data_IF_227745834689
#
_entry.id   IF_227745834689
#
_cell.length_a   1.000
_cell.length_b   1.000
_cell.length_c   1.000
_cell.angle_alpha   90.00
_cell.angle_beta   90.00
_cell.angle_gamma   90.00
#
_symmetry.space_group_name_H-M   'P 1'
#
loop_
_entity.id
_entity.type
_entity.pdbx_description
1 polymer ?
#
# COMPACT_ATOMS: atom_id res chain seq x y z
N UNK A 1 -53.69 -42.46 -36.16
CA UNK A 1 -54.63 -44.31 -35.93
C UNK A 1 -53.37 -45.12 -35.88
N UNK A 2 -53.08 -45.38 -34.71
CA UNK A 2 -53.05 -46.87 -34.39
C UNK A 2 -52.11 -47.96 -35.35
N UNK A 3 -51.38 -48.63 -34.59
CA UNK A 3 -51.31 -48.92 -33.33
C UNK A 3 -49.71 -49.58 -33.22
N UNK A 4 -49.19 -49.90 -32.24
CA UNK A 4 -48.18 -50.62 -31.18
C UNK A 4 -48.24 -51.98 -31.59
N UNK A 5 -46.62 -52.94 -31.70
CA UNK A 5 -46.72 -54.00 -30.62
C UNK A 5 -44.99 -54.22 -31.10
N UNK A 6 -44.63 -54.42 -29.85
CA UNK A 6 -44.48 -55.75 -29.41
C UNK A 6 -43.19 -55.72 -27.85
N UNK A 7 -43.18 -56.26 -27.59
CA UNK A 7 -42.41 -56.37 -25.38
C UNK A 7 -41.51 -57.04 -25.95
N UNK A 8 -40.31 -56.84 -25.57
CA UNK A 8 -39.21 -57.71 -24.97
C UNK A 8 -38.50 -56.81 -23.42
N UNK A 9 -38.74 -57.48 -22.44
CA UNK A 9 -38.40 -57.61 -20.95
C UNK A 9 -36.80 -57.92 -21.22
N UNK A 10 -35.68 -57.12 -20.35
CA UNK A 10 -34.74 -57.91 -20.13
C UNK A 10 -34.22 -56.66 -19.04
N UNK A 11 -34.25 -56.83 -17.45
CA UNK A 11 -33.49 -56.06 -16.18
C UNK A 11 -32.26 -57.26 -15.75
N UNK A 12 -31.36 -56.65 -15.10
CA UNK A 12 -30.80 -55.23 -14.33
C UNK A 12 -29.25 -55.37 -15.01
N UNK A 13 -28.30 -54.68 -14.69
CA UNK A 13 -26.87 -54.40 -14.61
C UNK A 13 -26.50 -53.07 -14.38
N UNK A 14 -26.77 -52.39 -13.32
CA UNK A 14 -26.06 -51.01 -12.88
C UNK A 14 -25.00 -51.67 -12.52
N UNK A 15 -24.15 -51.02 -13.31
CA UNK A 15 -22.66 -50.79 -13.42
C UNK A 15 -22.66 -49.31 -12.46
N UNK A 16 -22.47 -48.96 -11.21
CA UNK A 16 -22.10 -48.15 -10.59
C UNK A 16 -20.52 -47.87 -11.38
N UNK A 17 -20.43 -46.52 -12.37
CA UNK A 17 -19.77 -45.62 -12.79
C UNK A 17 -19.35 -44.66 -11.19
N UNK A 18 -17.65 -45.07 -10.61
CA UNK A 18 -17.14 -44.39 -9.80
C UNK A 18 -16.61 -42.81 -10.45
N UNK A 19 -17.43 -41.83 -10.39
CA UNK A 19 -17.00 -40.59 -11.07
C UNK A 19 -15.97 -40.50 -10.25
N UNK A 20 -14.40 -40.41 -10.65
CA UNK A 20 -13.17 -39.70 -10.06
C UNK A 20 -13.45 -38.38 -10.26
N UNK A 21 -13.87 -37.33 -8.81
CA UNK A 21 -13.91 -35.93 -8.74
C UNK A 21 -12.24 -35.70 -8.99
N UNK A 22 -11.75 -35.41 -9.76
CA UNK A 22 -10.74 -34.59 -9.87
C UNK A 22 -10.58 -33.80 -9.02
N UNK A 23 -9.67 -33.45 -7.95
CA UNK A 23 -9.19 -32.99 -7.11
C UNK A 23 -8.53 -31.21 -8.07
N UNK A 24 -8.94 -30.38 -8.23
CA UNK A 24 -8.14 -29.43 -8.50
C UNK A 24 -7.01 -29.08 -7.46
N UNK A 25 -6.41 -29.25 -7.81
CA UNK A 25 -4.64 -29.53 -6.46
C UNK A 25 -4.58 -27.08 -6.68
N UNK A 26 -4.77 -26.76 -5.18
CA UNK A 26 -4.65 -25.89 -5.16
C UNK A 26 -3.51 -24.53 -5.61
N UNK A 27 -3.75 -24.13 -6.73
CA UNK A 27 -2.64 -23.01 -7.42
C UNK A 27 -1.69 -22.16 -6.45
N UNK A 28 -0.40 -22.66 -6.09
CA UNK A 28 0.17 -22.08 -5.34
C UNK A 28 -0.19 -20.47 -5.76
N UNK A 29 -0.47 -19.51 -4.67
CA UNK A 29 -0.23 -18.25 -4.41
C UNK A 29 1.04 -18.10 -5.21
N UNK A 30 1.22 -16.99 -6.84
CA UNK A 30 1.75 -16.56 -6.79
C UNK A 30 3.21 -15.97 -5.86
N UNK A 31 4.27 -16.28 -5.76
CA UNK A 31 5.03 -15.54 -4.56
C UNK A 31 5.36 -14.17 -5.41
N UNK A 32 5.11 -13.35 -4.03
CA UNK A 32 5.31 -11.72 -4.12
C UNK A 32 6.79 -11.91 -5.02
N UNK A 33 6.42 -10.61 -6.15
CA UNK A 33 7.32 -10.70 -6.90
C UNK A 33 8.62 -9.80 -6.20
N UNK A 34 9.54 -10.72 -6.65
CA UNK A 34 10.65 -10.16 -5.61
C UNK A 34 10.82 -8.16 -6.31
N UNK A 35 10.32 -7.34 -4.87
CA UNK A 35 10.10 -5.85 -5.56
C UNK A 35 11.50 -4.97 -5.74
N UNK A 36 12.80 -5.59 -4.98
CA UNK A 36 14.02 -5.06 -4.93
C UNK A 36 14.54 -4.99 -6.89
N UNK A 37 13.94 -6.41 -7.46
CA UNK A 37 13.82 -6.55 -9.06
C UNK A 37 12.77 -6.27 -9.87
N UNK A 38 11.87 -5.98 -9.80
CA UNK A 38 11.19 -5.34 -10.37
C UNK A 38 11.79 -3.92 -10.11
N UNK A 39 11.78 -2.92 -9.09
CA UNK A 39 11.91 -1.78 -9.07
C UNK A 39 13.19 -1.52 -10.20
N UNK A 40 14.25 -2.00 -9.69
CA UNK A 40 15.53 -2.11 -10.70
C UNK A 40 14.85 -2.25 -12.30
N UNK A 41 14.13 -2.94 -12.90
CA UNK A 41 13.56 -2.70 -14.19
C UNK A 41 12.70 -1.47 -14.51
N UNK A 42 11.84 -1.14 -13.64
CA UNK A 42 10.92 -0.07 -13.84
C UNK A 42 11.57 1.36 -13.78
N UNK A 43 12.29 1.57 -12.71
CA UNK A 43 12.82 2.47 -12.32
C UNK A 43 12.23 3.32 -11.26
N UNK A 44 10.92 3.73 -11.74
CA UNK A 44 9.85 4.54 -11.17
C UNK A 44 8.52 3.90 -11.19
N UNK A 45 8.16 3.77 -10.32
CA UNK A 45 6.83 3.19 -10.37
C UNK A 45 5.66 3.94 -9.10
N UNK A 46 4.75 4.99 -9.54
CA UNK A 46 4.10 5.51 -7.99
C UNK A 46 3.01 4.45 -7.51
N UNK A 47 3.02 3.47 -7.69
CA UNK A 47 1.92 2.44 -7.80
C UNK A 47 1.95 1.95 -6.19
N UNK A 48 1.54 1.89 -5.36
CA UNK A 48 1.29 2.30 -3.88
C UNK A 48 1.11 0.34 -3.53
N UNK A 49 2.35 -0.32 -3.15
CA UNK A 49 2.27 -1.76 -2.91
C UNK A 49 2.25 -1.71 -1.08
N UNK A 50 1.41 -2.98 -0.41
CA UNK A 50 1.23 -3.48 0.43
C UNK A 50 3.07 -4.41 0.89
N UNK A 51 2.74 -4.41 2.02
CA UNK A 51 3.59 -5.11 3.14
C UNK A 51 4.10 -6.11 2.44
N UNK A 52 5.44 -6.70 2.56
CA UNK A 52 6.04 -8.01 2.09
C UNK A 52 6.76 -8.51 3.56
N UNK A 53 6.36 -9.76 3.95
CA UNK A 53 7.19 -10.51 4.89
C UNK A 53 9.30 -10.73 4.45
N UNK A 54 9.30 -10.91 2.74
CA UNK A 54 10.54 -10.74 2.25
C UNK A 54 11.30 -9.74 2.54
N UNK A 55 10.82 -8.56 2.65
CA UNK A 55 10.89 -6.84 2.70
C UNK A 55 11.14 -6.58 4.44
N UNK A 56 10.54 -7.61 5.03
CA UNK A 56 10.74 -7.21 7.19
C UNK A 56 12.21 -6.80 7.41
N UNK A 57 13.15 -7.29 7.25
CA UNK A 57 14.36 -7.04 7.67
C UNK A 57 14.87 -5.54 7.17
N UNK A 58 14.41 -5.38 5.50
CA UNK A 58 14.87 -3.81 4.95
C UNK A 58 13.86 -2.51 5.97
N UNK A 59 12.34 -3.72 5.86
CA UNK A 59 11.49 -2.26 6.50
C UNK A 59 11.54 -2.05 8.05
N UNK A 60 11.97 -2.75 8.83
CA UNK A 60 12.51 -2.23 9.87
C UNK A 60 13.46 -1.48 10.28
N UNK A 61 14.78 -1.46 9.26
CA UNK A 61 15.90 -0.41 9.21
C UNK A 61 15.43 0.86 8.58
N UNK A 62 14.31 0.83 7.82
CA UNK A 62 13.43 2.08 6.93
C UNK A 62 12.99 2.28 8.10
N UNK A 63 12.19 1.76 8.92
CA UNK A 63 11.49 2.50 9.85
C UNK A 63 11.85 3.15 11.11
N UNK A 64 13.17 2.47 11.65
CA UNK A 64 14.20 3.12 12.55
C UNK A 64 14.77 4.14 11.88
N UNK A 65 15.19 4.36 10.76
CA UNK A 65 15.71 5.83 10.23
C UNK A 65 14.54 6.72 9.83
N UNK A 66 13.35 6.39 9.82
CA UNK A 66 12.30 7.48 10.04
C UNK A 66 12.31 8.28 11.24
N UNK A 67 11.79 7.32 11.98
CA UNK A 67 11.39 7.41 13.19
C UNK A 67 12.78 7.24 14.23
N UNK A 68 13.38 7.48 14.35
CA UNK A 68 15.02 7.49 15.52
C UNK A 68 14.62 7.46 17.14
N UNK A 69 13.33 8.07 17.15
CA UNK A 69 12.71 8.36 18.78
C UNK A 69 11.86 7.29 19.10
N UNK A 70 11.41 6.50 17.99
CA UNK A 70 10.48 5.10 18.18
C UNK A 70 11.51 4.16 19.18
N UNK A 71 10.97 3.89 20.48
CA UNK A 71 11.29 3.23 22.04
C UNK A 71 11.18 1.83 21.67
N UNK A 72 10.17 1.11 20.45
CA UNK A 72 10.59 -0.51 19.66
C UNK A 72 10.64 -0.23 18.72
N UNK A 73 10.99 -1.17 18.17
CA UNK A 73 10.93 -1.89 16.60
C UNK A 73 8.90 -2.20 16.89
N UNK A 74 8.44 -1.75 15.37
CA UNK A 74 7.42 -2.32 15.17
C UNK A 74 7.20 -3.75 14.81
N UNK A 75 6.37 -4.52 15.69
CA UNK A 75 5.78 -6.14 15.34
C UNK A 75 5.59 -6.14 14.10
N UNK A 76 5.31 -7.53 13.14
CA UNK A 76 5.60 -7.65 11.84
C UNK A 76 3.89 -7.21 11.53
N UNK A 77 3.18 -7.63 12.36
CA UNK A 77 1.36 -7.65 11.67
C UNK A 77 1.35 -5.86 12.19
N UNK A 78 2.02 -5.10 13.00
CA UNK A 78 1.90 -3.81 12.67
C UNK A 78 2.56 -3.13 11.20
N UNK A 79 3.22 -4.10 10.63
CA UNK A 79 4.32 -3.50 9.20
C UNK A 79 3.28 -4.21 8.05
N UNK A 80 2.25 -5.25 8.56
CA UNK A 80 1.32 -5.51 7.75
C UNK A 80 0.21 -4.78 7.01
N UNK A 81 0.01 -3.55 8.53
CA UNK A 81 -1.19 -2.53 8.03
C UNK A 81 -0.61 -1.65 8.02
N UNK A 82 0.74 -0.97 8.03
CA UNK A 82 1.22 0.50 8.26
C UNK A 82 2.41 0.63 7.05
N UNK A 83 2.91 -0.51 6.54
CA UNK A 83 4.26 -0.15 5.88
C UNK A 83 3.75 -0.41 4.17
N UNK A 84 4.29 0.39 3.14
CA UNK A 84 3.69 0.52 1.99
C UNK A 84 4.99 0.92 0.87
N UNK A 85 5.46 0.26 0.48
CA UNK A 85 5.95 0.48 -0.67
C UNK A 85 5.89 1.27 -2.11
N UNK A 86 6.83 1.78 -2.83
CA UNK A 86 6.78 2.26 -4.29
C UNK A 86 8.44 2.29 -4.99
N UNK A 87 8.32 2.45 -5.98
CA UNK A 87 9.81 2.17 -6.63
C UNK A 87 9.70 3.94 -7.00
N UNK A 88 11.38 4.46 -6.81
CA UNK A 88 11.96 5.51 -6.82
C UNK A 88 13.65 5.54 -7.78
N UNK A 89 14.29 5.87 -8.65
CA UNK A 89 14.65 5.69 -9.11
C UNK A 89 15.89 4.51 -8.69
N UNK A 90 15.05 3.04 -9.24
CA UNK A 90 15.31 1.62 -9.37
C UNK A 90 15.68 0.79 -7.87
N UNK A 91 15.28 2.25 -6.91
CA UNK A 91 14.70 1.65 -5.59
C UNK A 91 13.64 1.28 -5.09
N UNK A 92 13.59 0.59 -3.89
CA UNK A 92 12.28 -0.25 -3.14
C UNK A 92 12.53 1.06 -2.11
N UNK A 93 11.33 2.07 -1.88
CA UNK A 93 11.36 3.31 -0.71
C UNK A 93 9.57 2.65 0.10
N UNK A 94 10.02 2.66 1.14
CA UNK A 94 8.74 2.53 2.32
C UNK A 94 8.55 3.68 2.84
N UNK A 95 6.94 3.85 3.20
CA UNK A 95 6.74 4.38 3.57
C UNK A 95 5.54 3.97 4.72
N UNK A 96 4.90 4.68 6.19
CA UNK A 96 4.74 3.80 7.01
C UNK A 96 3.01 5.10 7.37
N UNK A 97 2.37 4.21 7.05
CA UNK A 97 0.39 5.01 7.06
C UNK A 97 0.50 5.20 8.90
N UNK A 98 0.32 6.83 9.50
CA UNK A 98 -0.54 6.88 10.65
C UNK A 98 -1.34 8.13 10.85
N UNK A 99 -1.37 8.81 11.49
CA UNK A 99 -2.83 9.64 11.81
C UNK A 99 -2.20 11.17 10.57
N UNK A 100 -1.11 11.19 10.39
CA UNK A 100 -0.44 12.14 9.21
C UNK A 100 0.56 11.80 8.91
N UNK A 101 0.41 10.81 7.93
CA UNK A 101 1.27 10.19 7.53
C UNK A 101 0.65 9.88 6.05
N UNK A 102 0.46 10.31 5.22
CA UNK A 102 -0.31 9.67 3.88
C UNK A 102 0.87 9.14 3.11
N UNK A 103 0.79 7.98 3.25
CA UNK A 103 1.24 6.83 1.77
C UNK A 103 0.44 7.14 0.55
N UNK A 104 0.54 8.13 0.33
CA UNK A 104 0.08 8.70 -1.24
C UNK A 104 0.94 10.39 -1.38
N UNK A 105 0.38 10.12 -3.18
CA UNK A 105 0.66 11.44 -3.93
C UNK A 105 0.03 12.67 -3.25
N UNK A 106 0.37 14.01 -2.84
CA UNK A 106 0.34 14.43 -2.35
C UNK A 106 -0.67 15.82 -2.78
N UNK A 107 -1.80 16.39 -2.57
CA UNK A 107 -2.68 17.41 -2.84
C UNK A 107 -2.07 18.45 -3.21
N UNK A 108 -1.64 19.02 -4.17
CA UNK A 108 -0.35 20.28 -4.59
C UNK A 108 -1.22 21.27 -5.17
N UNK A 109 -2.59 21.31 -5.01
CA UNK A 109 -3.33 22.49 -5.14
C UNK A 109 -3.79 23.80 -4.09
N UNK A 110 -3.51 24.63 -4.37
CA UNK A 110 -3.15 26.03 -3.27
C UNK A 110 -4.81 26.59 -3.09
N UNK A 111 -5.92 25.83 -3.88
CA UNK A 111 -7.31 25.89 -3.74
C UNK A 111 -7.62 24.84 -2.90
N UNK A 112 -8.55 24.58 -1.97
CA UNK A 112 -8.86 23.77 -0.25
C UNK A 112 -10.00 23.75 -0.24
N UNK A 113 -11.12 23.17 -0.98
CA UNK A 113 -12.47 23.08 -0.44
C UNK A 113 -12.73 23.04 0.78
N UNK A 114 -12.61 21.98 1.08
CA UNK A 114 -13.30 21.55 2.98
C UNK A 114 -11.95 22.55 3.78
N UNK A 115 -10.93 23.85 3.13
CA UNK A 115 -10.22 24.76 3.93
C UNK A 115 -11.22 25.68 4.07
N UNK A 116 -11.70 26.45 2.39
CA UNK A 116 -12.92 27.27 2.67
C UNK A 116 -14.13 26.76 3.32
N UNK A 117 -14.95 25.64 3.20
CA UNK A 117 -16.28 25.23 4.45
C UNK A 117 -15.55 25.34 5.30
N UNK A 118 -14.33 25.22 6.12
CA UNK A 118 -14.14 25.12 7.53
C UNK A 118 -14.07 27.05 7.81
N UNK A 119 -13.23 27.73 7.02
CA UNK A 119 -13.20 28.99 7.24
C UNK A 119 -14.33 29.86 7.55
N UNK A 120 -15.55 29.52 7.16
CA UNK A 120 -17.07 29.64 6.58
C UNK A 120 -17.60 29.54 8.51
N UNK A 121 -17.06 28.28 9.02
CA UNK A 121 -17.52 28.60 10.35
C UNK A 121 -16.68 29.02 11.27
N UNK A 122 -15.63 29.07 11.07
CA UNK A 122 -14.12 29.24 11.48
C UNK A 122 -13.67 30.97 10.97
N UNK A 123 -13.92 31.85 11.20
CA UNK A 123 -13.67 32.73 10.10
C UNK A 123 -12.22 33.68 10.38
N UNK A 124 -11.81 33.12 11.44
CA UNK A 124 -10.34 33.69 11.73
C UNK A 124 -9.48 33.15 12.27
N UNK A 125 -9.47 31.22 12.18
CA UNK A 125 -8.72 30.46 12.83
C UNK A 125 -7.51 30.69 12.22
N UNK A 126 -6.36 30.59 13.23
CA UNK A 126 -4.82 30.46 12.96
C UNK A 126 -4.22 29.22 11.91
N UNK A 127 -5.02 28.04 12.31
CA UNK A 127 -4.96 26.83 11.18
C UNK A 127 -6.15 25.99 11.18
N UNK A 128 -6.06 25.69 10.04
CA UNK A 128 -7.24 25.21 9.35
C UNK A 128 -6.50 23.29 9.55
N UNK A 129 -7.65 22.10 10.27
CA UNK A 129 -7.06 20.99 10.90
C UNK A 129 -6.80 20.06 9.45
N UNK A 130 -5.95 19.54 9.55
CA UNK A 130 -5.83 18.17 8.56
C UNK A 130 -7.55 17.36 8.13
N UNK A 131 -8.37 17.08 8.88
CA UNK A 131 -9.50 16.92 8.88
C UNK A 131 -10.33 17.30 7.62
N UNK A 132 -9.70 19.01 7.61
CA UNK A 132 -10.26 19.46 6.70
C UNK A 132 -9.91 20.25 5.48
N UNK A 133 -8.45 19.98 5.65
CA UNK A 133 -8.03 20.39 3.97
C UNK A 133 -7.30 18.84 3.38
N UNK A 134 -7.49 17.77 4.04
CA UNK A 134 -7.11 16.23 3.88
C UNK A 134 -6.01 16.32 4.33
N UNK A 135 -5.43 14.95 4.53
CA UNK A 135 -4.20 14.57 5.16
C UNK A 135 -3.12 14.97 3.92
N UNK A 136 -3.41 14.79 2.79
CA UNK A 136 -2.54 14.80 2.11
C UNK A 136 -2.25 16.25 1.18
N UNK A 137 -2.53 17.25 2.28
CA UNK A 137 -2.43 18.55 1.60
C UNK A 137 -1.46 18.93 1.84
N UNK A 138 -0.28 19.50 0.62
CA UNK A 138 1.13 20.03 0.64
C UNK A 138 0.62 21.15 1.57
N UNK A 139 0.15 22.43 1.32
CA UNK A 139 -0.21 23.64 2.35
C UNK A 139 -1.05 23.37 3.44
N UNK A 140 0.12 24.47 4.17
CA UNK A 140 -1.19 24.57 5.65
C UNK A 140 -1.93 25.82 5.26
N UNK A 141 -2.94 26.39 6.23
CA UNK A 141 -4.10 26.79 5.50
C UNK A 141 -4.58 27.81 7.33
N UNK A 142 -4.84 29.28 6.94
CA UNK A 142 -5.60 29.84 7.92
C UNK A 142 -6.52 30.59 7.17
N UNK A 143 -7.62 31.22 8.71
CA UNK A 143 -8.69 31.79 8.27
C UNK A 143 -8.46 32.95 8.15
N UNK A 144 -8.94 33.97 7.02
CA UNK A 144 -8.64 35.64 7.03
C UNK A 144 -10.27 35.99 6.27
N UNK A 145 -10.69 36.84 7.40
CA UNK A 145 -12.44 37.10 7.62
C UNK A 145 -13.36 36.10 6.32
N UNK A 146 -13.37 34.51 7.11
CA UNK A 146 -14.19 33.62 6.30
C UNK A 146 -13.39 32.82 5.22
N UNK A 147 -12.18 33.27 5.09
CA UNK A 147 -11.49 32.79 3.44
C UNK A 147 -10.39 31.98 3.81
N UNK A 148 -10.09 31.03 3.33
CA UNK A 148 -9.07 30.38 3.52
C UNK A 148 -7.50 31.00 3.14
N UNK A 149 -6.55 31.12 3.54
CA UNK A 149 -5.77 31.68 2.77
C UNK A 149 -4.17 30.86 3.05
N UNK A 150 -3.49 30.67 2.25
CA UNK A 150 -2.35 29.46 2.38
C UNK A 150 -1.43 30.20 3.66
N UNK A 151 -1.20 29.10 4.41
CA UNK A 151 0.12 29.91 5.98
C UNK A 151 1.19 29.49 5.54
N UNK A 152 1.49 28.45 4.71
CA UNK A 152 2.78 27.56 4.58
C UNK A 152 2.86 26.61 3.56
N UNK A 153 3.73 26.07 3.99
CA UNK A 153 3.92 24.72 2.67
C UNK A 153 4.35 23.46 3.77
N UNK A 154 3.75 22.49 4.53
CA UNK A 154 4.10 21.42 5.24
C UNK A 154 4.78 20.10 4.54
N UNK A 155 4.64 20.10 3.46
CA UNK A 155 5.43 19.10 2.38
C UNK A 155 5.84 19.26 1.34
N UNK A 156 7.45 19.22 1.71
CA UNK A 156 8.58 19.45 0.09
C UNK A 156 8.42 17.72 -0.38
N UNK A 157 7.99 17.90 -1.83
CA UNK A 157 8.20 16.56 -2.49
C UNK A 157 9.06 16.60 -3.55
N UNK A 158 8.99 15.15 -3.61
CA UNK A 158 10.17 14.70 -4.53
C UNK A 158 9.37 15.09 -5.73
N UNK A 159 10.07 14.31 -7.03
CA UNK A 159 9.81 14.41 -8.63
C UNK A 159 8.91 13.62 -8.89
N UNK A 160 8.29 12.69 -7.97
CA UNK A 160 7.25 12.30 -8.44
C UNK A 160 5.66 12.75 -7.71
N UNK A 161 5.36 13.66 -6.99
CA UNK A 161 4.48 14.13 -5.84
C UNK A 161 4.20 13.90 -4.60
N UNK A 162 5.36 13.06 -4.16
CA UNK A 162 5.49 12.40 -3.10
C UNK A 162 5.68 13.42 -1.88
N UNK A 163 5.46 12.83 -0.58
CA UNK A 163 6.26 14.04 0.78
C UNK A 163 7.55 13.14 0.80
N UNK A 164 8.80 13.65 0.23
CA UNK A 164 10.00 13.38 -0.18
C UNK A 164 11.11 12.24 1.77
N UNK A 165 10.05 13.25 2.69
CA UNK A 165 10.57 13.11 4.07
C UNK A 165 9.57 11.82 4.55
N UNK A 166 8.03 11.18 3.82
CA UNK A 166 7.24 9.99 3.84
C UNK A 166 7.77 9.03 3.67
N UNK A 167 9.21 8.82 2.66
CA UNK A 167 9.58 7.64 1.94
C UNK A 167 11.38 8.09 1.94
N UNK A 168 11.56 6.62 2.10
CA UNK A 168 13.03 5.98 2.75
C UNK A 168 13.28 4.30 2.31
N UNK A 169 14.46 4.47 1.59
CA UNK A 169 14.99 3.34 1.23
C UNK A 169 14.86 2.17 1.63
N UNK A 170 14.46 1.40 1.45
CA UNK A 170 14.52 -0.60 1.79
C UNK A 170 15.43 -0.79 1.65
N UNK A 171 16.57 -0.97 1.94
CA UNK A 171 18.30 -1.56 1.92
C UNK A 171 17.98 -2.91 1.34
N UNK A 172 18.08 -3.74 0.84
CA UNK A 172 18.54 -5.07 0.57
C UNK A 172 19.51 -5.56 0.91
N UNK A 173 19.45 -6.06 2.37
CA UNK A 173 20.48 -7.11 3.36
C UNK A 173 21.08 -8.05 2.63
N UNK A 174 21.85 -7.69 2.39
CA UNK A 174 22.78 -9.00 1.70
C UNK A 174 22.95 -9.87 3.38
N UNK A 175 23.07 -11.38 2.80
CA UNK A 175 23.20 -12.31 4.15
C UNK A 175 24.67 -12.14 4.28
N UNK A 176 24.95 -12.00 5.43
CA UNK A 176 27.07 -11.84 6.02
C UNK A 176 26.97 -13.23 5.50
N UNK A 177 27.71 -13.20 4.37
CA UNK A 177 28.92 -14.41 3.72
C UNK A 177 29.36 -14.62 5.44
N UNK A 178 28.94 -15.88 6.15
CA UNK A 178 29.53 -16.63 6.67
C UNK A 178 31.34 -16.58 6.71
N UNK A 179 31.99 -15.80 7.03
CA UNK A 179 33.43 -15.81 6.93
C UNK A 179 33.85 -17.42 7.74
N UNK A 180 33.68 -18.03 6.96
CA UNK A 180 34.53 -19.38 7.60
C UNK A 180 36.16 -18.66 8.02
N UNK A 181 36.71 -18.62 9.52
CA UNK A 181 37.69 -18.57 9.86
C UNK A 181 38.59 -19.53 9.37
N UNK A 182 40.02 -19.61 9.09
CA UNK A 182 40.51 -20.77 8.96
C UNK A 182 41.20 -21.06 9.89
#
# INVERSE_FOLDING_TARGET
MTAFSTIGVLAPALLSAFVATAGAAPTPAAAAPDLYGFCRQVKNDDTIRPYSHELYNGTVKAFKKLFPDAKSTPREQELQTQANYRCMNGKVLACFVGANLPCAKMNAARDNPGADEFCKTSPNADVVPAFATGHDAVYSYKCASGKAVVAGRSWALDKRGFASKLWTEVPKLRGRRQRTLP
#
